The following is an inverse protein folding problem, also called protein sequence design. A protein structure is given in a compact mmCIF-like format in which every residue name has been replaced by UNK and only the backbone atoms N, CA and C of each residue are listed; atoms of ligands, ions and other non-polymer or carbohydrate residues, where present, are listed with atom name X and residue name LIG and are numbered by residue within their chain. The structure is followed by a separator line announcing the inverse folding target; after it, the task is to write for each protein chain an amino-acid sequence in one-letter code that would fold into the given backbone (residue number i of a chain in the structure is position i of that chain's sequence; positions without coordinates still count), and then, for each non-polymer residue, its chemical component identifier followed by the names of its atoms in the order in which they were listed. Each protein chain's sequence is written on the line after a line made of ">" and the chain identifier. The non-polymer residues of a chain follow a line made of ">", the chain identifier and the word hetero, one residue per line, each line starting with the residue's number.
data_IF_251416140437
#
_entry.id   IF_251416140437
#
_cell.length_a   1.000
_cell.length_b   1.000
_cell.length_c   1.000
_cell.angle_alpha   90.00
_cell.angle_beta   90.00
_cell.angle_gamma   90.00
#
_symmetry.space_group_name_H-M   'P 1'
#
loop_
_entity.id
_entity.type
_entity.pdbx_description
1 polymer ?
#
# COMPACT_ATOMS: atom_id res chain seq x y z
N UNK A 1 19.43 10.81 -11.24
CA UNK A 1 19.84 11.50 -10.28
C UNK A 1 18.77 10.30 -9.56
N UNK A 2 19.39 9.37 -8.83
CA UNK A 2 18.28 8.41 -7.75
C UNK A 2 17.98 8.86 -6.49
N UNK A 3 16.45 9.58 -7.00
CA UNK A 3 16.23 10.20 -5.16
C UNK A 3 15.72 8.91 -4.36
N UNK A 4 16.68 8.42 -3.77
CA UNK A 4 17.06 7.33 -2.66
C UNK A 4 15.63 7.71 -1.60
N UNK A 5 14.68 6.44 -1.16
CA UNK A 5 13.76 6.16 -0.66
C UNK A 5 13.57 7.24 0.93
N UNK A 6 15.34 7.99 0.91
CA UNK A 6 15.19 8.49 2.72
C UNK A 6 14.14 9.98 2.34
N UNK A 7 13.02 10.16 1.88
CA UNK A 7 11.98 11.27 1.77
C UNK A 7 10.70 10.24 2.09
N UNK A 8 11.32 9.28 2.95
CA UNK A 8 9.84 8.98 3.53
C UNK A 8 10.19 8.60 5.18
N UNK A 9 11.54 9.02 5.61
CA UNK A 9 12.06 8.92 7.00
C UNK A 9 12.23 9.73 7.77
N UNK A 10 11.65 11.09 7.27
CA UNK A 10 12.72 12.54 8.25
C UNK A 10 11.17 13.42 8.94
N UNK A 11 10.73 12.89 9.78
CA UNK A 11 10.51 13.51 11.05
C UNK A 11 10.68 12.88 12.84
N UNK A 12 11.86 13.68 12.92
CA UNK A 12 12.71 13.63 13.76
C UNK A 12 11.71 14.54 15.13
N UNK A 13 11.97 13.88 16.35
CA UNK A 13 11.73 13.80 17.85
C UNK A 13 10.70 13.78 18.74
N UNK A 14 10.83 12.91 19.83
CA UNK A 14 12.21 13.10 20.80
C UNK A 14 11.90 12.25 22.03
N UNK A 15 12.97 10.87 22.01
CA UNK A 15 12.77 10.05 23.31
C UNK A 15 12.76 10.43 24.45
N UNK A 16 12.17 10.36 25.38
CA UNK A 16 11.87 10.35 26.91
C UNK A 16 11.65 8.97 27.63
N UNK A 17 12.18 7.89 28.26
CA UNK A 17 12.33 6.89 28.77
C UNK A 17 11.87 7.26 30.06
N UNK A 18 10.98 6.96 30.87
CA UNK A 18 11.26 6.83 32.20
C UNK A 18 11.40 5.45 32.54
N UNK A 19 12.41 4.82 33.41
CA UNK A 19 11.66 4.01 34.58
C UNK A 19 11.82 4.31 35.84
N UNK A 20 10.28 3.15 35.80
CA UNK A 20 10.03 3.16 37.60
C UNK A 20 10.07 2.22 37.67
N UNK A 21 11.34 1.74 38.53
CA UNK A 21 10.89 0.08 38.99
C UNK A 21 9.70 0.20 40.30
N UNK A 22 9.55 -0.28 40.89
CA UNK A 22 8.76 -0.74 41.82
C UNK A 22 9.01 -2.04 42.25
N UNK A 23 9.69 -2.85 43.20
CA UNK A 23 9.75 -3.96 43.70
C UNK A 23 8.52 -4.23 44.20
N UNK A 24 7.37 -5.15 44.03
CA UNK A 24 7.01 -6.03 45.32
C UNK A 24 7.37 -7.54 44.88
N UNK A 25 7.72 -8.43 46.23
CA UNK A 25 7.96 -10.10 46.19
C UNK A 25 7.02 -10.23 46.70
N UNK A 26 6.47 -11.22 45.71
CA UNK A 26 5.43 -12.14 46.42
C UNK A 26 4.99 -13.40 45.59
N UNK A 27 5.76 -15.15 46.52
CA UNK A 27 5.21 -15.93 46.62
C UNK A 27 5.50 -17.24 45.65
N UNK A 28 6.35 -17.63 45.21
CA UNK A 28 6.50 -18.75 44.05
C UNK A 28 5.77 -19.68 44.16
N UNK A 29 4.51 -19.64 43.42
CA UNK A 29 4.07 -20.81 43.39
C UNK A 29 4.29 -21.91 42.08
N UNK A 30 4.78 -23.09 42.19
CA UNK A 30 5.52 -23.45 41.09
C UNK A 30 4.09 -24.02 40.63
N UNK A 31 3.67 -23.74 39.74
CA UNK A 31 2.69 -24.49 38.97
C UNK A 31 3.57 -24.32 37.79
N UNK A 32 4.17 -25.57 37.03
CA UNK A 32 4.47 -25.72 35.54
C UNK A 32 3.31 -25.23 34.81
N UNK A 33 4.19 -24.37 33.94
CA UNK A 33 3.09 -23.63 32.88
C UNK A 33 2.77 -24.73 32.11
N UNK A 34 1.30 -24.95 31.32
CA UNK A 34 0.77 -25.88 30.48
C UNK A 34 1.92 -25.38 29.33
N UNK A 35 2.63 -26.59 28.73
CA UNK A 35 3.21 -26.34 27.47
C UNK A 35 2.20 -25.21 26.38
N UNK A 36 2.46 -24.27 26.10
CA UNK A 36 1.22 -23.61 24.85
C UNK A 36 1.84 -24.35 23.76
N UNK A 37 0.63 -25.41 23.22
CA UNK A 37 0.82 -25.84 22.16
C UNK A 37 0.99 -25.40 20.77
N UNK A 38 2.14 -24.81 20.41
CA UNK A 38 2.28 -23.97 19.34
C UNK A 38 1.65 -24.80 18.21
N UNK A 39 0.81 -23.84 17.53
CA UNK A 39 -0.21 -24.01 16.82
C UNK A 39 0.77 -25.40 14.81
N UNK A 40 0.24 -26.61 14.82
CA UNK A 40 1.55 -27.26 14.41
C UNK A 40 1.03 -26.78 12.62
N UNK A 41 0.65 -25.52 12.01
CA UNK A 41 1.61 -25.27 11.07
C UNK A 41 1.95 -23.71 10.55
N UNK A 42 2.90 -23.67 12.28
CA UNK A 42 4.04 -22.72 12.48
C UNK A 42 5.48 -23.72 12.78
N UNK A 43 5.83 -23.35 11.50
CA UNK A 43 7.31 -23.88 11.35
C UNK A 43 8.61 -22.55 11.10
N UNK A 44 9.70 -22.51 10.89
CA UNK A 44 10.70 -21.95 10.70
C UNK A 44 10.67 -21.14 9.17
N UNK A 45 9.76 -21.21 8.67
CA UNK A 45 10.01 -20.86 7.10
C UNK A 45 8.65 -20.83 6.46
N UNK A 46 8.30 -19.57 5.52
CA UNK A 46 6.90 -19.66 4.75
C UNK A 46 7.80 -19.27 3.72
N UNK A 47 7.01 -19.91 2.18
CA UNK A 47 7.55 -19.97 1.41
C UNK A 47 9.24 -20.44 1.26
N UNK A 48 9.93 -19.59 0.35
CA UNK A 48 11.51 -19.27 0.54
C UNK A 48 12.14 -18.54 1.69
N UNK A 49 11.19 -17.99 2.77
CA UNK A 49 12.06 -17.46 3.62
C UNK A 49 12.00 -17.78 4.91
N UNK A 50 13.12 -18.09 5.19
CA UNK A 50 13.90 -18.64 7.01
C UNK A 50 13.43 -17.21 8.05
N UNK A 51 13.09 -17.20 8.69
CA UNK A 51 12.86 -15.91 10.09
C UNK A 51 13.66 -16.24 11.20
N UNK A 52 14.33 -14.88 11.06
CA UNK A 52 15.71 -14.78 12.07
C UNK A 52 15.28 -15.30 13.56
N UNK A 53 13.32 -14.80 13.47
CA UNK A 53 13.14 -14.34 14.93
C UNK A 53 11.66 -14.90 15.23
N UNK A 54 11.19 -15.16 16.45
CA UNK A 54 9.69 -15.60 16.69
C UNK A 54 8.92 -14.81 16.22
N UNK A 55 8.26 -14.62 15.14
CA UNK A 55 7.15 -14.28 14.82
C UNK A 55 5.77 -14.38 14.95
N UNK A 56 5.78 -15.76 15.83
CA UNK A 56 4.44 -16.98 15.61
C UNK A 56 3.40 -16.07 16.24
N UNK A 57 3.21 -15.61 16.76
CA UNK A 57 1.80 -14.52 17.11
C UNK A 57 1.23 -13.61 15.58
N UNK A 58 2.22 -12.85 14.90
CA UNK A 58 2.16 -12.26 13.67
C UNK A 58 1.45 -13.28 12.37
N UNK A 59 1.87 -14.68 12.48
CA UNK A 59 1.94 -15.27 11.58
C UNK A 59 0.56 -15.73 11.54
N UNK A 60 -0.14 -15.78 12.87
CA UNK A 60 -1.14 -16.56 13.25
C UNK A 60 -2.22 -15.27 13.18
N UNK A 61 -2.28 -14.25 12.71
CA UNK A 61 -3.06 -13.06 12.36
C UNK A 61 -3.84 -13.32 11.03
N UNK A 62 -2.96 -13.99 10.40
CA UNK A 62 -3.60 -14.60 8.71
C UNK A 62 -4.78 -15.50 8.94
N UNK A 63 -4.59 -16.46 9.92
CA UNK A 63 -6.05 -17.20 10.37
C UNK A 63 -7.07 -16.17 11.07
N UNK A 64 -6.84 -15.15 11.10
CA UNK A 64 -8.26 -13.94 11.51
C UNK A 64 -8.52 -13.63 10.28
N UNK A 65 -7.81 -12.98 9.56
CA UNK A 65 -8.33 -12.41 8.15
C UNK A 65 -9.15 -13.59 7.26
N UNK A 66 -8.09 -15.02 7.10
CA UNK A 66 -9.26 -16.16 6.62
C UNK A 66 -10.63 -16.37 7.72
N UNK A 67 -10.58 -16.12 8.69
CA UNK A 67 -12.13 -16.35 9.30
C UNK A 67 -12.73 -15.06 9.68
N UNK A 68 -12.55 -13.99 8.80
CA UNK A 68 -13.24 -12.53 8.56
C UNK A 68 -13.81 -12.52 7.46
N UNK A 69 -13.12 -13.10 6.83
CA UNK A 69 -13.33 -13.52 5.11
C UNK A 69 -14.69 -14.43 5.28
N UNK A 70 -14.66 -15.26 5.94
CA UNK A 70 -15.16 -16.46 6.07
C UNK A 70 -16.70 -15.72 6.25
N UNK A 71 -16.95 -15.46 7.85
CA UNK A 71 -17.89 -14.48 8.30
C UNK A 71 -18.81 -13.63 7.40
N UNK A 72 -17.96 -12.43 7.06
CA UNK A 72 -18.21 -11.65 6.27
C UNK A 72 -18.92 -12.44 4.57
N UNK A 73 -18.63 -13.70 4.28
CA UNK A 73 -19.19 -13.85 3.12
C UNK A 73 -20.54 -14.95 3.08
N UNK A 74 -20.83 -15.32 4.86
CA UNK A 74 -22.23 -15.32 5.37
C UNK A 74 -22.95 -14.02 5.95
N UNK A 75 -22.61 -12.84 5.74
CA UNK A 75 -23.15 -11.85 6.00
C UNK A 75 -23.27 -11.58 7.75
N UNK A 76 -22.32 -12.15 7.91
CA UNK A 76 -22.22 -12.42 9.75
C UNK A 76 -21.10 -10.93 10.50
N UNK A 77 -21.65 -9.71 10.02
CA UNK A 77 -20.97 -8.68 10.24
C UNK A 77 -20.45 -9.09 11.76
N UNK A 78 -21.17 -8.96 12.44
CA UNK A 78 -20.51 -9.42 14.30
C UNK A 78 -19.68 -10.21 14.51
N UNK A 79 -19.72 -11.28 14.38
CA UNK A 79 -18.33 -12.57 14.08
C UNK A 79 -17.30 -11.86 13.15
N UNK A 80 -17.23 -10.86 12.00
CA UNK A 80 -16.29 -10.48 11.12
C UNK A 80 -15.60 -9.59 11.95
N UNK A 81 -16.61 -8.36 12.74
CA UNK A 81 -16.17 -7.56 13.82
C UNK A 81 -15.88 -8.01 14.94
N UNK A 82 -16.06 -9.02 15.99
CA UNK A 82 -15.28 -9.87 16.94
C UNK A 82 -13.82 -9.47 16.25
N UNK A 83 -13.62 -10.56 15.40
CA UNK A 83 -12.37 -11.21 15.14
C UNK A 83 -11.47 -9.91 14.70
N UNK A 84 -11.90 -9.08 13.88
CA UNK A 84 -10.78 -8.10 13.71
C UNK A 84 -10.48 -7.15 15.35
N UNK A 85 -11.72 -6.60 16.18
CA UNK A 85 -11.55 -6.14 17.18
C UNK A 85 -10.74 -6.89 18.33
N UNK A 86 -10.99 -8.23 18.66
CA UNK A 86 -10.80 -8.49 19.85
C UNK A 86 -9.58 -9.86 19.63
N UNK A 87 -9.21 -10.40 17.95
CA UNK A 87 -8.74 -11.45 17.81
C UNK A 87 -9.17 -12.78 17.68
N UNK A 88 -8.64 -13.77 17.59
CA UNK A 88 -8.99 -15.34 17.83
C UNK A 88 -8.16 -15.82 17.72
N UNK A 89 -6.72 -16.16 16.78
CA UNK A 89 -5.84 -17.19 16.65
C UNK A 89 -4.51 -16.56 16.97
N UNK A 90 -4.28 -15.56 17.36
CA UNK A 90 -2.94 -15.01 17.82
C UNK A 90 -2.99 -14.31 19.30
N UNK A 91 -2.81 -15.61 20.27
CA UNK A 91 -2.97 -15.56 21.73
C UNK A 91 -1.92 -15.23 22.24
N UNK A 92 -1.09 -14.52 23.01
CA UNK A 92 -0.43 -13.81 23.65
C UNK A 92 -0.16 -14.78 25.06
N UNK A 93 0.73 -14.87 25.63
CA UNK A 93 1.46 -15.21 27.08
C UNK A 93 0.76 -14.96 28.03
N UNK A 94 0.19 -13.72 28.17
CA UNK A 94 -0.51 -12.80 29.11
C UNK A 94 -2.73 -13.54 28.80
N UNK A 95 -3.00 -14.06 28.20
CA UNK A 95 -4.16 -14.81 27.49
C UNK A 95 -4.79 -14.20 26.62
N UNK A 96 -4.60 -12.47 26.47
CA UNK A 96 -4.58 -11.68 25.66
C UNK A 96 -4.36 -12.06 24.12
N UNK A 97 -5.35 -11.45 23.44
CA UNK A 97 -4.92 -11.56 22.11
C UNK A 97 -4.09 -10.16 20.78
N UNK A 98 -3.14 -10.75 20.35
CA UNK A 98 -3.16 -9.50 19.18
C UNK A 98 -4.02 -9.79 18.01
N UNK A 99 -4.61 -8.22 17.80
CA UNK A 99 -5.83 -8.13 16.75
C UNK A 99 -5.63 -7.08 15.87
N UNK A 100 -5.98 -7.07 14.30
CA UNK A 100 -5.83 -6.44 13.35
C UNK A 100 -6.32 -5.05 14.08
N UNK A 101 -7.37 -4.63 14.97
CA UNK A 101 -7.35 -3.41 15.09
C UNK A 101 -6.59 -2.84 15.70
N UNK A 102 -5.90 -3.47 16.36
CA UNK A 102 -4.63 -2.96 17.69
C UNK A 102 -3.63 -2.65 16.72
N UNK A 103 -3.27 -3.32 15.46
CA UNK A 103 -2.43 -2.99 14.70
C UNK A 103 -2.81 -1.11 13.73
N UNK A 104 -4.13 -1.41 13.49
CA UNK A 104 -4.45 -0.23 12.82
C UNK A 104 -4.99 0.78 13.37
N UNK A 105 -5.09 1.03 15.09
CA UNK A 105 -5.32 2.11 15.97
C UNK A 105 -4.32 3.16 15.93
N UNK A 106 -3.26 3.21 14.76
CA UNK A 106 -2.12 4.23 14.79
C UNK A 106 -1.31 5.11 16.10
N UNK A 107 -1.65 4.79 16.86
CA UNK A 107 -1.08 4.88 17.78
C UNK A 107 -0.16 4.62 18.18
N UNK A 108 1.12 5.34 17.63
CA UNK A 108 2.87 5.00 17.73
C UNK A 108 3.24 4.61 16.70
N UNK A 109 2.41 4.65 15.11
CA UNK A 109 2.52 3.22 14.41
C UNK A 109 3.21 4.42 13.13
N UNK A 110 2.90 5.37 12.80
CA UNK A 110 3.76 6.42 12.24
C UNK A 110 3.31 5.88 9.96
N UNK A 111 2.40 5.47 10.08
CA UNK A 111 2.14 4.60 8.69
C UNK A 111 1.46 5.96 8.13
N UNK A 112 2.29 6.01 6.69
CA UNK A 112 2.20 7.03 5.88
C UNK A 112 0.77 7.66 5.63
N UNK A 113 -0.53 6.26 5.36
CA UNK A 113 -1.75 6.57 5.67
C UNK A 113 -2.30 7.76 6.67
N UNK A 114 -2.04 8.39 7.63
CA UNK A 114 -2.41 8.99 8.92
C UNK A 114 -1.79 10.46 8.06
N UNK A 115 -0.96 10.65 7.95
CA UNK A 115 -0.44 11.84 7.78
C UNK A 115 -1.14 12.45 5.72
N UNK A 116 -1.10 11.61 5.18
CA UNK A 116 -2.01 11.31 4.36
C UNK A 116 -3.33 11.70 4.40
N UNK A 117 -4.35 10.74 5.05
CA UNK A 117 -5.71 10.94 5.51
C UNK A 117 -6.34 12.04 6.57
N UNK A 118 -4.82 12.76 7.29
CA UNK A 118 -5.24 14.10 8.27
C UNK A 118 -5.57 13.20 9.61
N UNK A 119 -5.68 11.87 9.58
CA UNK A 119 -6.63 10.87 10.47
C UNK A 119 -5.63 9.98 11.20
N UNK A 120 -5.89 10.24 12.42
CA UNK A 120 -4.90 8.75 13.21
C UNK A 120 -5.87 8.04 13.08
N UNK A 121 -5.41 6.75 13.18
CA UNK A 121 -6.02 5.56 12.50
C UNK A 121 -6.93 5.29 11.14
N UNK A 122 -6.36 5.94 10.59
CA UNK A 122 -6.78 6.12 9.12
C UNK A 122 -6.99 4.69 8.49
N UNK A 123 -6.13 3.56 8.81
CA UNK A 123 -6.38 2.10 8.22
C UNK A 123 -7.68 1.61 8.76
N UNK A 124 -7.37 1.69 9.98
CA UNK A 124 -8.41 0.69 10.83
C UNK A 124 -10.01 1.94 10.72
N UNK A 125 -9.95 2.99 10.32
CA UNK A 125 -10.87 4.01 10.03
C UNK A 125 -11.54 3.12 8.69
N UNK A 126 -11.58 3.09 7.66
CA UNK A 126 -11.63 2.23 6.12
C UNK A 126 -12.44 1.19 6.53
N UNK A 127 -11.54 0.13 7.24
CA UNK A 127 -11.95 -1.19 7.93
C UNK A 127 -12.86 -0.94 8.45
N UNK A 128 -13.72 -0.13 9.57
CA UNK A 128 -14.51 -0.20 10.42
C UNK A 128 -15.28 0.20 9.75
N UNK A 129 -15.20 1.10 8.50
CA UNK A 129 -16.51 1.72 7.95
C UNK A 129 -16.96 0.68 7.02
N UNK A 130 -16.45 -0.14 6.31
CA UNK A 130 -16.68 -1.20 5.63
C UNK A 130 -18.08 -2.36 6.98
N UNK A 131 -17.11 -2.74 8.46
CA UNK A 131 -17.30 -3.67 9.47
C UNK A 131 -18.70 -3.09 9.62
N UNK A 132 -19.00 -1.81 9.93
CA UNK A 132 -20.38 -1.25 10.32
C UNK A 132 -21.31 -0.89 9.65
N UNK A 133 -20.73 -0.56 8.31
CA UNK A 133 -22.00 -0.47 7.11
C UNK A 133 -22.15 1.25 7.15
N UNK A 134 -21.16 2.02 7.61
CA UNK A 134 -20.83 3.30 7.44
C UNK A 134 -20.23 4.09 7.00
N UNK A 135 -20.02 5.29 6.73
CA UNK A 135 -18.86 5.61 5.78
C UNK A 135 -18.87 5.52 4.43
N UNK A 136 -18.37 5.56 3.62
CA UNK A 136 -18.02 5.01 2.26
C UNK A 136 -18.94 3.79 2.06
N UNK A 137 -19.80 2.98 2.73
CA UNK A 137 -20.26 1.96 2.54
C UNK A 137 -21.93 2.01 3.45
N UNK A 138 -21.71 3.37 3.47
CA UNK A 138 -22.87 3.67 3.83
C UNK A 138 -24.29 3.11 3.07
N UNK A 139 -25.42 2.77 3.35
CA UNK A 139 -26.17 2.56 2.31
C UNK A 139 -26.26 1.56 1.21
N UNK A 140 -24.79 0.71 0.86
CA UNK A 140 -23.79 -0.31 -0.30
C UNK A 140 -25.12 -1.49 0.39
N UNK A 141 -24.82 -2.08 -0.61
CA UNK A 141 -25.34 -3.49 -0.28
C UNK A 141 -24.55 -4.62 0.32
N UNK A 142 -25.12 -5.82 0.62
CA UNK A 142 -24.25 -6.76 1.33
C UNK A 142 -23.14 -7.38 0.36
N UNK A 143 -23.05 -7.35 -0.78
CA UNK A 143 -22.51 -7.76 -1.48
C UNK A 143 -21.07 -6.56 -1.43
N UNK A 144 -21.32 -5.37 -1.69
CA UNK A 144 -20.44 -4.40 -1.87
C UNK A 144 -19.73 -4.16 -0.48
N UNK A 145 -20.05 -4.03 0.68
CA UNK A 145 -19.70 -4.31 2.46
C UNK A 145 -18.53 -5.54 2.19
N UNK A 146 -19.52 -6.97 1.54
CA UNK A 146 -18.79 -8.47 2.28
C UNK A 146 -17.47 -8.10 1.24
N UNK A 147 -17.08 -6.94 -0.21
CA UNK A 147 -15.85 -6.60 -0.71
C UNK A 147 -15.29 -5.87 0.04
N UNK A 148 -15.85 -4.67 0.97
CA UNK A 148 -14.99 -3.50 1.34
C UNK A 148 -14.64 -4.36 3.16
N UNK A 149 -15.15 -5.06 3.58
CA UNK A 149 -14.33 -5.88 4.83
C UNK A 149 -13.30 -7.28 4.15
N UNK A 150 -13.76 -7.82 3.49
CA UNK A 150 -12.63 -9.07 2.93
C UNK A 150 -11.24 -8.14 1.99
N UNK A 151 -11.35 -7.26 1.25
CA UNK A 151 -10.44 -6.59 0.26
C UNK A 151 -9.76 -5.50 1.39
N UNK A 152 -10.36 -4.64 2.15
CA UNK A 152 -9.87 -3.73 2.85
C UNK A 152 -8.79 -4.23 3.86
N UNK A 153 -9.70 -5.10 4.54
CA UNK A 153 -8.82 -5.48 5.89
C UNK A 153 -7.27 -6.28 5.39
N UNK A 154 -7.52 -7.32 4.33
CA UNK A 154 -5.91 -8.14 3.52
C UNK A 154 -5.53 -6.72 3.20
N UNK A 155 -5.91 -6.28 2.35
CA UNK A 155 -4.74 -5.06 1.23
C UNK A 155 -4.54 -4.08 1.76
N UNK A 156 -5.24 -3.18 2.66
CA UNK A 156 -4.94 -1.88 3.36
C UNK A 156 -4.60 -1.66 4.54
N UNK A 157 -5.16 -3.17 5.60
CA UNK A 157 -4.53 -3.26 7.06
C UNK A 157 -3.27 -4.11 6.57
N UNK A 158 -3.36 -5.14 6.44
CA UNK A 158 -1.43 -6.43 6.30
C UNK A 158 -0.66 -5.16 5.42
N UNK A 159 -0.69 -4.93 4.11
CA UNK A 159 0.28 -4.19 3.34
C UNK A 159 0.58 -3.00 3.43
N UNK A 160 -0.52 -2.23 4.43
CA UNK A 160 0.15 -1.17 5.29
C UNK A 160 0.95 -1.40 6.65
N UNK A 161 1.03 -2.52 7.16
CA UNK A 161 1.97 -3.16 8.63
C UNK A 161 2.64 -3.43 8.00
N UNK A 162 2.70 -4.57 6.39
CA UNK A 162 4.55 -5.28 5.91
C UNK A 162 5.21 -3.61 5.77
N UNK A 163 5.02 -2.78 5.34
CA UNK A 163 5.27 -1.20 4.74
C UNK A 163 5.88 -0.82 6.05
N UNK A 164 4.99 -0.67 6.93
CA UNK A 164 5.22 -0.02 8.48
C UNK A 164 6.27 -0.99 9.35
N UNK A 165 6.60 -2.26 8.99
CA UNK A 165 7.32 -3.00 9.44
C UNK A 165 8.73 -3.32 8.81
N UNK A 166 8.72 -3.01 7.47
CA UNK A 166 9.93 -2.89 6.83
C UNK A 166 10.55 -1.53 6.96
N UNK A 167 9.82 -0.24 7.16
CA UNK A 167 10.14 0.79 7.21
C UNK A 167 10.93 1.12 9.27
N UNK A 168 10.27 0.30 9.99
CA UNK A 168 10.73 0.21 11.02
C UNK A 168 12.18 -0.59 11.62
N UNK A 169 11.99 -1.75 10.64
CA UNK A 169 13.61 -2.60 10.30
C UNK A 169 14.59 -1.66 10.18
N UNK A 170 14.25 -0.96 8.80
CA UNK A 170 15.23 -0.09 8.25
C UNK A 170 15.89 1.06 9.36
N UNK A 171 14.89 1.86 10.09
CA UNK A 171 14.76 2.78 10.94
C UNK A 171 15.59 2.03 12.09
N UNK A 172 15.51 0.96 12.65
CA UNK A 172 16.59 0.26 13.70
C UNK A 172 17.95 -0.08 13.27
N UNK A 173 18.24 -0.74 12.09
CA UNK A 173 19.21 -0.90 11.19
C UNK A 173 20.32 0.67 11.63
N UNK A 174 19.62 1.82 10.67
CA UNK A 174 20.47 2.88 10.51
C UNK A 174 21.04 3.17 12.23
N UNK A 175 19.95 3.07 13.20
CA UNK A 175 20.30 2.99 14.44
C UNK A 175 20.99 2.59 15.37
N UNK A 176 21.54 1.14 14.13
CA UNK A 176 22.85 0.37 15.12
C UNK A 176 22.09 -0.75 16.02
N UNK A 177 20.50 -0.95 15.54
CA UNK A 177 19.86 -2.08 16.67
C UNK A 177 19.47 -3.01 15.39
N UNK A 178 20.47 -4.28 15.46
CA UNK A 178 20.43 -5.15 14.48
C UNK A 178 20.27 -6.62 15.09
N UNK A 179 19.96 -6.60 16.19
CA UNK A 179 19.38 -8.07 17.09
C UNK A 179 18.27 -8.66 16.71
N UNK A 180 18.80 -10.11 16.25
CA UNK A 180 18.01 -10.87 15.49
C UNK A 180 16.02 -10.83 16.05
N UNK A 181 16.26 -11.29 17.65
CA UNK A 181 14.99 -11.19 18.48
C UNK A 181 14.22 -9.84 18.57
N UNK A 182 14.94 -8.52 18.62
CA UNK A 182 14.46 -7.46 18.97
C UNK A 182 14.50 -6.49 18.38
N UNK A 183 15.93 -6.09 17.08
CA UNK A 183 16.36 -4.83 16.38
C UNK A 183 15.44 -5.46 15.24
N UNK A 184 16.54 -4.54 14.11
CA UNK A 184 16.01 -4.68 12.87
C UNK A 184 15.41 -6.00 11.85
N UNK A 185 16.46 -6.70 12.22
CA UNK A 185 16.04 -9.10 11.79
C UNK A 185 14.27 -9.00 12.40
N UNK A 186 13.96 -8.59 13.17
CA UNK A 186 12.67 -8.94 14.32
C UNK A 186 11.21 -8.52 13.34
N UNK A 187 11.62 -6.86 12.91
CA UNK A 187 10.53 -5.90 12.65
C UNK A 187 10.27 -6.68 10.66
N UNK A 188 11.70 -7.03 10.54
CA UNK A 188 11.54 -7.56 8.69
C UNK A 188 10.83 -8.58 9.16
N UNK A 189 10.88 -9.62 9.63
CA UNK A 189 10.38 -11.03 10.13
C UNK A 189 8.70 -10.35 10.13
N UNK A 190 8.67 -9.62 10.91
CA UNK A 190 7.07 -9.28 10.97
C UNK A 190 6.46 -8.76 10.07
N UNK A 191 7.32 -7.73 8.76
CA UNK A 191 6.95 -7.77 7.63
C UNK A 191 6.38 -8.58 6.73
N UNK A 192 7.06 -9.85 6.78
CA UNK A 192 7.07 -11.14 5.90
C UNK A 192 5.64 -12.03 6.40
N UNK A 193 5.81 -11.95 7.60
CA UNK A 193 4.32 -12.65 8.80
C UNK A 193 3.02 -11.66 7.99
N UNK A 194 3.20 -10.28 7.74
CA UNK A 194 2.03 -9.69 7.67
C UNK A 194 1.98 -10.18 5.99
N UNK A 195 2.80 -9.85 5.00
CA UNK A 195 2.63 -10.09 3.81
C UNK A 195 2.34 -11.25 3.29
N UNK A 196 2.78 -12.53 3.79
CA UNK A 196 3.05 -13.65 3.25
C UNK A 196 1.66 -14.92 4.28
N UNK A 197 2.44 -14.49 5.71
CA UNK A 197 2.07 -15.30 6.86
C UNK A 197 2.05 -16.85 5.94
N UNK A 198 1.13 -17.99 7.34
CA UNK A 198 1.98 -18.82 7.12
C UNK A 198 1.33 -19.66 5.50
N UNK A 199 2.12 -20.55 5.29
CA UNK A 199 2.10 -21.52 3.83
C UNK A 199 0.33 -22.36 3.76
N UNK A 200 -0.12 -22.37 5.26
CA UNK A 200 -1.47 -23.54 5.12
C UNK A 200 -2.24 -22.09 5.25
N UNK A 201 -2.21 -20.51 5.38
CA UNK A 201 -3.28 -19.77 5.14
C UNK A 201 -2.77 -18.69 4.13
N UNK A 202 -1.92 -18.63 3.12
CA UNK A 202 -1.61 -18.32 2.44
C UNK A 202 -3.14 -17.67 1.18
N UNK A 203 -3.97 -18.60 0.77
CA UNK A 203 -4.72 -18.17 -0.19
C UNK A 203 -5.56 -16.60 0.55
N UNK A 204 -5.31 -16.30 2.11
CA UNK A 204 -5.73 -15.57 2.73
C UNK A 204 -4.96 -13.88 2.36
N UNK A 205 -3.49 -14.04 2.00
CA UNK A 205 -2.41 -12.89 2.26
C UNK A 205 -2.34 -12.07 1.58
N UNK A 206 -2.23 -10.96 1.44
CA UNK A 206 -1.37 -10.01 0.43
C UNK A 206 -0.78 -10.47 -0.97
N UNK A 207 0.37 -11.75 -0.55
CA UNK A 207 0.97 -12.38 -1.66
C UNK A 207 0.00 -12.86 -2.65
N UNK A 208 -0.72 -13.45 -2.18
CA UNK A 208 -1.80 -14.79 -3.02
C UNK A 208 -2.11 -13.31 -4.05
N UNK A 209 -2.70 -11.96 -3.86
CA UNK A 209 -2.98 -11.05 -4.67
C UNK A 209 -1.78 -11.18 -5.49
N UNK A 210 -0.75 -10.61 -5.89
CA UNK A 210 0.40 -10.71 -6.77
C UNK A 210 0.12 -12.11 -7.66
N UNK A 211 -0.02 -12.98 -7.09
CA UNK A 211 -0.44 -14.30 -8.30
C UNK A 211 -1.71 -13.91 -9.07
N UNK A 212 -2.41 -13.26 -8.62
CA UNK A 212 -3.80 -13.47 -9.41
C UNK A 212 -3.71 -12.09 -10.73
N UNK A 213 -3.37 -11.04 -10.11
CA UNK A 213 -2.69 -10.20 -11.20
C UNK A 213 -1.73 -10.25 -12.17
N UNK A 214 -0.67 -10.84 -11.46
CA UNK A 214 -0.37 -11.74 -12.76
C UNK A 214 -0.44 -12.39 -13.94
N UNK A 215 -1.31 -13.10 -13.06
CA UNK A 215 -2.49 -14.12 -14.43
C UNK A 215 -3.41 -13.34 -15.20
N UNK A 216 -3.92 -11.99 -14.18
CA UNK A 216 -4.32 -11.54 -15.16
C UNK A 216 -3.67 -10.24 -16.23
N UNK A 217 -2.23 -9.93 -15.93
CA UNK A 217 -1.68 -9.13 -16.66
C UNK A 217 -0.69 -10.03 -17.43
N UNK A 218 -0.62 -11.25 -17.52
CA UNK A 218 0.42 -12.01 -17.92
C UNK A 218 2.03 -11.45 -17.69
N UNK A 219 2.06 -11.59 -16.23
CA UNK A 219 3.25 -10.94 -15.71
C UNK A 219 3.54 -12.10 -14.86
N UNK A 220 3.75 -13.35 -15.34
CA UNK A 220 3.86 -14.49 -14.40
C UNK A 220 4.88 -15.19 -15.35
N UNK A 221 5.66 -15.91 -14.77
CA UNK A 221 7.26 -16.42 -15.19
C UNK A 221 6.28 -17.82 -16.01
N UNK A 222 7.33 -18.68 -16.60
CA UNK A 222 7.22 -19.93 -17.21
C UNK A 222 6.32 -20.68 -16.53
N UNK A 223 6.38 -20.83 -15.47
CA UNK A 223 6.26 -21.83 -14.16
C UNK A 223 4.54 -21.27 -13.32
N UNK A 224 4.17 -20.05 -14.23
CA UNK A 224 2.87 -19.39 -13.58
C UNK A 224 3.32 -18.75 -12.42
N UNK A 225 4.51 -18.71 -12.18
CA UNK A 225 4.53 -17.30 -10.61
C UNK A 225 4.68 -16.33 -10.63
N UNK A 226 4.38 -15.39 -10.37
CA UNK A 226 4.37 -13.75 -10.54
C UNK A 226 5.60 -13.35 -10.03
N UNK A 227 6.14 -12.38 -11.19
CA UNK A 227 7.34 -11.82 -10.96
C UNK A 227 7.35 -11.15 -10.48
N UNK A 228 6.48 -10.43 -9.35
CA UNK A 228 6.41 -9.59 -8.27
C UNK A 228 6.28 -10.61 -7.02
N UNK A 229 5.42 -11.31 -6.57
CA UNK A 229 6.16 -12.20 -5.90
C UNK A 229 7.19 -12.52 -6.04
N UNK A 230 8.31 -13.52 -6.60
CA UNK A 230 9.33 -13.85 -6.48
C UNK A 230 10.27 -12.58 -6.46
N UNK A 231 10.66 -11.95 -6.93
CA UNK A 231 11.24 -10.40 -6.42
C UNK A 231 10.95 -10.19 -5.09
N UNK A 232 9.53 -9.82 -4.83
CA UNK A 232 9.25 -9.84 -3.13
C UNK A 232 10.35 -10.90 -2.23
N UNK A 233 9.88 -12.06 -2.96
CA UNK A 233 10.45 -12.97 -1.80
C UNK A 233 12.36 -13.30 -1.52
N UNK A 234 12.76 -13.03 -2.65
CA UNK A 234 14.17 -12.56 -2.96
C UNK A 234 14.55 -11.05 -2.13
N UNK A 235 13.89 -10.24 -2.39
CA UNK A 235 13.93 -9.12 -1.81
C UNK A 235 14.02 -9.12 -0.28
N UNK A 236 12.96 -9.74 0.57
CA UNK A 236 12.77 -10.36 1.61
C UNK A 236 14.15 -11.01 2.34
N UNK A 237 14.51 -12.17 1.63
CA UNK A 237 15.72 -13.34 1.95
C UNK A 237 17.02 -12.13 1.70
N UNK A 238 17.26 -11.29 0.83
CA UNK A 238 18.64 -10.30 0.80
C UNK A 238 18.39 -9.48 1.97
N UNK A 239 17.25 -8.81 2.20
CA UNK A 239 17.17 -7.85 3.03
C UNK A 239 17.07 -8.18 4.21
N UNK A 240 16.78 -9.28 4.82
CA UNK A 240 17.26 -9.82 6.19
C UNK A 240 18.66 -10.16 6.41
N UNK A 241 19.63 -10.58 5.18
CA UNK A 241 20.84 -10.87 5.42
C UNK A 241 21.16 -9.89 5.08
N UNK A 242 21.19 -8.69 4.97
CA UNK A 242 21.81 -6.70 4.23
C UNK A 242 21.50 -6.27 6.31
N UNK A 243 20.46 -6.47 6.92
CA UNK A 243 20.11 -6.18 8.25
C UNK A 243 21.37 -6.58 9.11
N UNK A 244 21.27 -8.22 9.03
CA UNK A 244 21.59 -8.81 9.88
C UNK A 244 23.86 -8.86 9.63
N UNK A 245 24.23 -8.01 8.42
CA UNK A 245 25.04 -7.54 8.11
C UNK A 245 25.78 -6.52 8.59
N UNK A 246 24.56 -5.67 8.73
CA UNK A 246 24.38 -3.56 8.48
C UNK A 246 25.07 -3.08 7.70
N UNK A 247 24.32 -3.78 6.33
CA UNK A 247 24.46 -3.36 4.63
C UNK A 247 23.63 -2.13 4.64
N UNK A 248 23.67 -1.38 4.75
CA UNK A 248 22.50 0.23 4.54
C UNK A 248 22.05 -0.23 2.85
N UNK A 249 23.32 -0.60 2.10
CA UNK A 249 22.94 -0.19 0.75
C UNK A 249 21.72 -1.77 0.52
N UNK A 250 22.03 -2.76 1.09
CA UNK A 250 21.31 -3.66 0.87
C UNK A 250 20.34 -3.52 1.19
N UNK A 251 19.93 -3.45 2.60
CA UNK A 251 18.34 -3.53 3.16
C UNK A 251 17.80 -2.35 2.20
N UNK A 252 17.96 -1.17 2.29
CA UNK A 252 17.24 -0.05 1.51
C UNK A 252 16.60 -0.68 -0.36
N UNK A 253 17.91 -1.25 -0.86
CA UNK A 253 17.37 -1.71 -1.79
C UNK A 253 16.63 -2.65 -2.36
N UNK A 254 16.17 -3.47 -0.85
CA UNK A 254 15.08 -4.32 -0.54
C UNK A 254 14.05 -4.23 -0.18
N UNK A 255 14.07 -3.06 0.86
CA UNK A 255 13.19 -2.55 0.66
C UNK A 255 12.29 -1.79 -0.17
N UNK A 256 13.32 -1.04 -1.29
CA UNK A 256 12.60 -0.53 -2.39
C UNK A 256 11.97 -1.16 -3.34
N UNK A 257 12.63 -2.15 -3.33
CA UNK A 257 11.96 -3.65 -4.69
C UNK A 257 10.54 -4.14 -3.77
N UNK A 258 10.48 -4.26 -2.50
CA UNK A 258 9.34 -4.94 -2.06
C UNK A 258 8.07 -3.46 -2.16
N UNK A 259 8.54 -2.70 -1.87
CA UNK A 259 7.32 -1.56 -1.97
C UNK A 259 7.35 -1.34 -3.92
N UNK A 260 8.18 -1.27 -4.40
CA UNK A 260 7.81 -1.24 -6.12
C UNK A 260 6.66 -2.07 -6.52
N UNK A 261 7.07 -3.57 -5.80
CA UNK A 261 5.99 -4.84 -6.10
C UNK A 261 5.05 -4.74 -5.72
N UNK A 262 4.67 -4.00 -4.54
CA UNK A 262 3.26 -3.56 -3.86
C UNK A 262 2.94 -2.99 -5.01
N UNK A 263 3.32 -1.55 -5.18
CA UNK A 263 2.83 -1.03 -5.96
C UNK A 263 2.13 -1.02 -7.20
N UNK A 264 3.73 -2.26 -8.36
CA UNK A 264 2.56 -3.02 -9.52
C UNK A 264 1.51 -3.97 -9.07
N UNK A 265 1.44 -4.38 -7.92
CA UNK A 265 0.16 -5.45 -8.06
C UNK A 265 -0.91 -4.50 -7.72
N UNK A 266 -1.02 -3.54 -7.06
CA UNK A 266 -1.89 -2.88 -6.76
C UNK A 266 -2.64 -1.89 -7.24
N UNK A 267 -1.62 -1.30 -8.35
CA UNK A 267 -1.84 -0.66 -9.89
C UNK A 267 -2.56 -1.55 -10.84
N UNK A 268 -2.31 -2.98 -11.30
CA UNK A 268 -2.97 -3.93 -11.71
C UNK A 268 -4.16 -4.48 -11.16
N UNK A 269 -4.36 -4.43 -10.15
CA UNK A 269 -5.89 -4.94 -9.65
C UNK A 269 -6.68 -3.84 -9.38
N UNK A 270 -6.09 -2.77 -9.33
CA UNK A 270 -7.22 -0.98 -9.80
C UNK A 270 -7.37 -0.68 -11.15
N UNK A 271 -6.36 -0.90 -11.90
CA UNK A 271 -6.81 -0.65 -13.78
C UNK A 271 -7.82 -2.02 -13.90
N UNK A 272 -7.82 -3.59 -13.50
CA UNK A 272 -9.00 -4.69 -13.54
C UNK A 272 -10.34 -4.09 -13.16
N UNK A 273 -9.68 -3.69 -12.11
CA UNK A 273 -11.45 -3.47 -11.43
C UNK A 273 -12.54 -2.35 -11.86
N UNK A 274 -11.49 -0.81 -11.86
CA UNK A 274 -11.85 -0.02 -12.81
C UNK A 274 -12.36 0.17 -14.04
N UNK A 275 -12.03 -0.73 -14.84
CA UNK A 275 -12.10 -1.39 -16.23
C UNK A 275 -13.11 -1.96 -16.07
N UNK A 276 -13.86 -3.22 -15.33
CA UNK A 276 -14.87 -4.13 -15.63
C UNK A 276 -15.91 -3.32 -14.84
N UNK A 277 -15.78 -1.99 -14.23
CA UNK A 277 -17.32 -1.33 -13.77
C UNK A 277 -18.53 -1.33 -15.03
N UNK A 278 -18.55 -1.57 -16.23
CA UNK A 278 -19.31 -1.64 -17.19
C UNK A 278 -20.39 -2.67 -16.98
N UNK A 279 -19.81 -3.79 -16.31
CA UNK A 279 -20.15 -5.27 -16.08
C UNK A 279 -21.73 -4.68 -15.19
N UNK A 280 -23.33 -4.77 -16.03
CA UNK A 280 -24.25 -5.08 -15.21
C UNK A 280 -24.97 -5.47 -14.17
N UNK A 281 -24.14 -6.66 -14.00
CA UNK A 281 -24.71 -7.20 -12.31
C UNK A 281 -23.64 -7.20 -11.24
N UNK A 282 -22.59 -6.90 -11.88
CA UNK A 282 -21.32 -6.77 -10.58
C UNK A 282 -20.45 -5.79 -10.88
N UNK A 283 -21.03 -4.45 -11.39
CA UNK A 283 -19.89 -3.12 -11.57
C UNK A 283 -19.77 -2.53 -10.34
N UNK A 284 -20.68 -2.17 -8.87
CA UNK A 284 -20.68 -2.30 -7.41
C UNK A 284 -19.80 -3.03 -6.94
N UNK A 285 -20.04 -4.66 -7.38
CA UNK A 285 -18.92 -5.25 -6.39
C UNK A 285 -17.64 -4.88 -6.88
N UNK A 286 -17.49 -4.53 -8.80
CA UNK A 286 -16.25 -4.66 -8.93
C UNK A 286 -15.31 -2.82 -9.14
N UNK A 287 -16.45 -2.09 -8.43
CA UNK A 287 -15.93 -0.83 -8.16
C UNK A 287 -15.65 -0.96 -6.45
N UNK A 288 -16.12 -1.56 -5.32
CA UNK A 288 -15.55 -2.24 -4.18
C UNK A 288 -14.58 -2.27 -3.51
N UNK A 289 -14.03 -3.52 -4.92
CA UNK A 289 -12.77 -4.09 -5.22
C UNK A 289 -11.85 -3.43 -5.45
N UNK A 290 -11.95 -2.48 -6.23
CA UNK A 290 -10.99 -1.25 -7.12
C UNK A 290 -10.95 -0.37 -6.00
N UNK A 291 -11.58 0.25 -5.37
CA UNK A 291 -11.99 1.11 -3.73
C UNK A 291 -10.83 0.82 -3.22
N UNK A 292 -10.75 -0.84 -2.67
CA UNK A 292 -9.77 -1.36 -1.37
C UNK A 292 -8.77 -1.68 -2.44
N UNK A 293 -8.37 -1.80 -3.36
CA UNK A 293 -7.06 -1.90 -3.98
C UNK A 293 -6.44 -0.54 -4.34
N UNK A 294 -7.23 0.28 -4.45
CA UNK A 294 -6.66 1.64 -4.31
C UNK A 294 -6.46 2.40 -3.23
N UNK A 295 -7.27 2.07 -2.47
CA UNK A 295 -6.51 1.99 -0.86
C UNK A 295 -5.62 1.45 -0.13
N UNK A 296 -5.03 0.60 -0.67
CA UNK A 296 -3.56 -0.09 -0.41
C UNK A 296 -2.32 0.46 -1.21
N UNK A 297 -2.75 1.26 -1.59
CA UNK A 297 -1.21 2.01 -2.74
C UNK A 297 -1.59 4.17 -2.44
N UNK A 298 -2.75 4.51 -2.10
CA UNK A 298 -3.32 5.64 -2.20
C UNK A 298 -2.08 6.80 -2.03
N UNK A 299 -1.78 6.27 -0.54
CA UNK A 299 -0.61 7.34 0.38
C UNK A 299 0.74 6.84 -0.39
N UNK A 300 0.79 6.15 -0.95
CA UNK A 300 2.34 6.29 -1.69
C UNK A 300 1.86 6.20 -2.98
N UNK A 301 1.08 6.50 -3.70
CA UNK A 301 0.85 6.67 -5.19
C UNK A 301 0.34 8.26 -5.19
N UNK A 302 -0.42 8.97 -4.38
CA UNK A 302 -0.88 10.24 -4.57
C UNK A 302 0.19 11.44 -4.58
N UNK A 303 0.81 11.33 -4.33
CA UNK A 303 1.78 12.69 -4.23
C UNK A 303 2.57 12.74 -5.16
N UNK A 304 2.81 11.51 -6.17
CA UNK A 304 3.22 11.63 -7.98
C UNK A 304 1.95 11.57 -8.91
N UNK A 305 1.07 12.27 -8.08
CA UNK A 305 -0.05 12.82 -9.29
C UNK A 305 -0.80 14.19 -9.33
N UNK A 306 0.20 15.16 -9.20
CA UNK A 306 -0.16 16.84 -9.57
C UNK A 306 -0.01 16.73 -11.14
N UNK A 307 -0.85 17.61 -11.00
CA UNK A 307 -1.08 18.31 -12.40
C UNK A 307 -1.27 20.37 -12.52
N UNK A 308 -1.01 20.45 -14.05
CA UNK A 308 -1.19 22.17 -13.90
C UNK A 308 -2.81 21.89 -14.82
N UNK A 309 -3.88 22.58 -14.36
CA UNK A 309 -5.02 22.99 -14.98
C UNK A 309 -4.68 24.03 -16.13
N UNK A 310 -5.17 23.72 -17.26
CA UNK A 310 -4.90 24.95 -18.41
C UNK A 310 -5.65 25.77 -18.44
N UNK A 311 -5.98 27.15 -18.27
CA UNK A 311 -7.39 27.81 -18.37
C UNK A 311 -8.09 27.90 -19.59
N UNK A 312 -7.12 28.19 -21.08
CA UNK A 312 -7.17 28.46 -21.98
C UNK A 312 -7.86 26.74 -22.75
N UNK A 313 -7.31 25.68 -22.75
CA UNK A 313 -7.95 24.49 -23.01
C UNK A 313 -8.79 23.86 -22.20
N UNK A 314 -8.81 24.13 -21.17
CA UNK A 314 -9.90 23.57 -19.91
C UNK A 314 -9.55 21.91 -19.49
N UNK A 315 -8.03 21.66 -19.58
CA UNK A 315 -7.63 20.69 -19.53
C UNK A 315 -6.67 20.38 -18.69
N UNK A 316 -6.58 19.30 -17.48
CA UNK A 316 -4.96 19.33 -16.48
C UNK A 316 -3.97 18.42 -17.38
N UNK A 317 -3.00 18.80 -17.14
CA UNK A 317 -1.89 18.26 -17.98
C UNK A 317 -1.27 17.65 -16.46
N UNK A 318 -1.09 16.36 -16.32
CA UNK A 318 -0.51 15.56 -15.31
C UNK A 318 1.19 15.52 -15.35
N UNK A 319 1.98 16.13 -14.23
CA UNK A 319 3.25 16.40 -14.06
C UNK A 319 4.00 15.56 -13.07
N UNK A 320 3.36 14.61 -11.87
CA UNK A 320 3.87 13.71 -11.16
C UNK A 320 3.98 14.56 -9.67
N UNK A 321 5.05 14.49 -9.34
CA UNK A 321 5.54 15.50 -8.05
C UNK A 321 6.29 16.82 -8.86
N UNK A 322 5.33 17.81 -8.32
CA UNK A 322 5.69 19.15 -8.61
C UNK A 322 4.96 19.88 -8.00
N UNK A 323 6.27 20.76 -7.22
CA UNK A 323 5.35 22.36 -6.50
C UNK A 323 4.53 23.30 -7.51
N UNK A 324 3.79 23.97 -7.11
CA UNK A 324 2.96 24.62 -8.12
C UNK A 324 3.33 26.14 -8.95
N UNK A 325 4.74 26.43 -8.30
CA UNK A 325 5.43 27.32 -9.14
C UNK A 325 6.30 26.46 -11.07
N UNK A 326 5.83 25.13 -10.88
CA UNK A 326 6.15 24.30 -12.12
C UNK A 326 5.32 24.87 -12.82
N UNK A 327 3.78 24.86 -12.77
CA UNK A 327 3.10 25.21 -13.48
C UNK A 327 3.25 26.96 -14.34
N UNK A 328 3.85 27.88 -13.97
CA UNK A 328 4.46 28.73 -14.08
C UNK A 328 5.70 28.88 -15.26
N UNK A 329 6.55 27.30 -15.31
CA UNK A 329 7.62 27.13 -16.16
C UNK A 329 7.13 26.88 -17.30
N UNK A 330 5.97 26.84 -18.21
CA UNK A 330 5.44 26.16 -19.32
C UNK A 330 6.29 28.15 -20.26
N UNK A 331 6.72 27.17 -21.40
CA UNK A 331 7.42 28.27 -22.30
C UNK A 331 6.58 28.30 -24.01
N UNK A 332 6.21 28.94 -24.47
CA UNK A 332 5.99 28.71 -25.98
C UNK A 332 7.91 28.72 -26.62
N UNK A 333 8.05 27.41 -27.00
CA UNK A 333 9.52 27.35 -27.61
C UNK A 333 9.35 26.81 -29.19
N UNK A 334 10.65 26.27 -30.08
CA UNK A 334 10.62 25.22 -30.63
C UNK A 334 11.43 23.99 -30.15
N UNK A 335 10.79 23.11 -30.24
CA UNK A 335 11.32 21.63 -29.86
C UNK A 335 12.93 21.27 -29.68
N UNK A 336 13.54 21.88 -30.96
CA UNK A 336 15.16 22.10 -31.53
C UNK A 336 15.95 22.80 -30.50
N UNK A 337 15.78 23.20 -29.43
CA UNK A 337 15.89 24.60 -29.22
C UNK A 337 16.91 25.76 -30.54
N UNK A 338 16.24 25.47 -31.36
CA UNK A 338 17.53 26.44 -32.45
C UNK A 338 16.85 27.48 -32.18
N UNK A 339 18.45 28.72 -32.39
CA UNK A 339 17.80 30.05 -32.26
C UNK A 339 17.12 30.77 -33.64
N UNK A 340 16.55 29.77 -34.83
CA UNK A 340 15.87 30.14 -35.79
C UNK A 340 14.64 29.12 -36.07
N UNK A 341 14.57 28.30 -35.06
CA UNK A 341 13.42 27.06 -35.59
C UNK A 341 12.22 28.04 -35.16
N UNK A 342 10.48 27.82 -35.73
CA UNK A 342 10.04 28.22 -35.14
C UNK A 342 9.23 27.55 -33.56
N UNK A 343 8.49 28.50 -33.14
CA UNK A 343 8.00 28.13 -31.91
C UNK A 343 6.84 27.33 -31.63
N UNK A 344 6.85 26.00 -31.68
CA UNK A 344 5.51 25.25 -32.16
C UNK A 344 5.40 24.01 -31.16
N UNK A 345 6.57 24.38 -29.75
CA UNK A 345 6.08 23.32 -28.89
C UNK A 345 5.89 24.23 -27.25
N UNK A 346 4.57 23.83 -26.32
CA UNK A 346 4.59 24.34 -24.77
C UNK A 346 5.56 23.47 -24.01
N UNK A 347 6.40 23.93 -23.82
CA UNK A 347 7.83 22.97 -23.16
C UNK A 347 7.75 23.74 -21.50
N UNK A 348 7.61 23.04 -20.58
CA UNK A 348 8.05 23.23 -19.44
C UNK A 348 9.54 23.12 -18.77
N UNK A 349 10.07 24.38 -18.03
CA UNK A 349 11.42 24.16 -18.30
C UNK A 349 11.90 23.61 -16.78
N UNK A 350 11.03 23.38 -15.97
CA UNK A 350 11.58 22.49 -14.52
C UNK A 350 11.42 21.58 -14.84
N UNK A 351 10.27 20.55 -15.74
CA UNK A 351 10.21 19.17 -15.79
C UNK A 351 10.58 18.47 -16.76
N UNK A 352 10.25 19.46 -18.00
CA UNK A 352 11.34 19.38 -19.32
C UNK A 352 10.37 18.08 -20.01
N UNK A 353 9.04 18.68 -19.62
CA UNK A 353 8.00 17.91 -20.15
C UNK A 353 7.47 19.01 -21.49
N UNK A 354 6.62 18.12 -22.24
CA UNK A 354 5.95 18.82 -23.56
C UNK A 354 4.68 18.95 -23.34
N UNK A 355 3.39 19.88 -23.28
CA UNK A 355 2.27 19.98 -23.32
C UNK A 355 1.89 19.49 -24.32
N UNK A 356 0.84 18.44 -24.71
CA UNK A 356 0.26 17.77 -25.91
C UNK A 356 -1.27 18.53 -26.11
N UNK A 357 -1.98 19.18 -25.03
CA UNK A 357 -3.15 19.70 -25.03
C UNK A 357 -3.44 20.48 -25.91
N UNK A 358 -2.30 21.76 -26.20
CA UNK A 358 -2.12 22.91 -26.33
C UNK A 358 -1.24 22.79 -27.80
N UNK A 359 -1.64 23.81 -28.53
CA UNK A 359 -1.38 24.05 -29.95
C UNK A 359 -1.03 25.41 -30.99
N UNK A 360 -0.77 26.45 -29.59
CA UNK A 360 -0.30 28.00 -29.66
C UNK A 360 -0.23 28.61 -28.42
N UNK A 361 0.58 29.42 -28.67
CA UNK A 361 1.22 29.97 -27.58
C UNK A 361 0.00 30.64 -26.68
N UNK A 362 -0.77 31.30 -27.33
CA UNK A 362 -2.02 31.71 -26.09
C UNK A 362 -2.66 30.41 -25.51
N UNK A 363 -2.44 29.27 -25.91
CA UNK A 363 -2.94 28.46 -25.31
C UNK A 363 -1.86 27.56 -24.14
N UNK A 364 -0.30 27.90 -24.66
CA UNK A 364 0.70 27.43 -23.47
C UNK A 364 0.23 28.66 -22.54
N UNK A 365 -0.18 29.70 -22.74
CA UNK A 365 0.42 30.96 -21.70
C UNK A 365 -1.14 30.78 -20.83
N UNK A 366 -1.86 29.45 -20.92
CA UNK A 366 -2.70 28.98 -20.17
C UNK A 366 -2.44 28.57 -18.92
N UNK A 367 -1.17 28.32 -18.59
CA UNK A 367 -0.65 27.86 -17.32
C UNK A 367 -0.31 28.68 -16.16
N UNK A 368 -0.50 28.13 -14.89
CA UNK A 368 -0.10 29.02 -14.23
C UNK A 368 -0.28 28.48 -12.41
N UNK A 369 0.83 28.89 -11.88
CA UNK A 369 0.82 27.97 -10.50
C UNK A 369 -0.84 28.39 -9.88
N UNK A 370 -1.32 29.17 -10.10
CA UNK A 370 -2.88 29.39 -9.43
C UNK A 370 -3.84 28.62 -9.48
N UNK A 371 -3.16 27.82 -10.54
CA UNK A 371 -3.89 26.49 -11.13
C UNK A 371 -3.22 25.31 -10.77
N UNK A 372 -2.26 25.13 -10.25
CA UNK A 372 -1.75 24.01 -9.91
C UNK A 372 -2.90 22.81 -9.33
N UNK A 373 -3.10 21.51 -9.44
CA UNK A 373 -4.23 20.52 -8.99
C UNK A 373 -3.23 19.77 -8.04
N UNK A 374 -3.35 19.48 -7.04
CA UNK A 374 -2.64 19.43 -5.99
C UNK A 374 -3.22 17.58 -5.88
N UNK A 375 -2.61 16.53 -6.01
CA UNK A 375 -2.78 14.90 -6.55
C UNK A 375 -4.28 15.06 -7.17
N UNK A 376 -4.22 15.38 -8.25
CA UNK A 376 -5.24 15.62 -9.06
C UNK A 376 -5.54 14.50 -9.98
N UNK A 377 -4.56 13.25 -9.81
CA UNK A 377 -4.23 11.88 -10.25
C UNK A 377 -5.66 10.80 -9.35
N UNK A 378 -4.96 10.80 -8.33
CA UNK A 378 -5.45 10.61 -6.92
C UNK A 378 -6.80 10.89 -6.47
N UNK A 379 -7.27 12.00 -7.11
CA UNK A 379 -9.06 12.40 -6.63
C UNK A 379 -9.50 12.03 -7.79
N UNK A 380 -9.03 11.84 -9.24
CA UNK A 380 -9.33 11.27 -10.30
C UNK A 380 -10.15 9.99 -10.18
N UNK A 381 -9.49 8.52 -9.23
CA UNK A 381 -9.58 7.50 -9.37
C UNK A 381 -10.38 7.27 -8.29
N UNK A 382 -10.38 8.30 -7.02
CA UNK A 382 -11.13 8.10 -6.00
C UNK A 382 -12.60 8.82 -6.40
N UNK A 383 -12.84 9.67 -6.79
CA UNK A 383 -13.99 9.76 -7.91
C UNK A 383 -14.67 8.95 -8.69
N UNK A 384 -13.85 8.05 -9.37
CA UNK A 384 -14.27 7.02 -10.35
C UNK A 384 -14.66 5.30 -9.34
N UNK A 385 -14.10 5.64 -8.32
CA UNK A 385 -14.17 4.29 -6.72
C UNK A 385 -15.09 4.73 -5.73
N UNK A 386 -16.02 5.90 -6.22
CA UNK A 386 -16.78 6.61 -5.31
C UNK A 386 -18.37 5.50 -5.17
N UNK A 387 -18.33 4.97 -3.87
CA UNK A 387 -18.92 3.51 -3.82
C UNK A 387 -20.51 4.59 -3.59
N UNK A 388 -20.50 5.66 -3.46
CA UNK A 388 -21.69 6.21 -3.15
C UNK A 388 -21.94 7.41 -4.20
N UNK A 389 -21.56 7.06 -5.88
CA UNK A 389 -22.06 7.39 -6.73
C UNK A 389 -22.22 6.86 -7.45
N UNK A 390 -23.37 6.17 -7.71
CA UNK A 390 -24.16 5.03 -8.74
C UNK A 390 -23.96 5.58 -10.29
N UNK A 391 -23.64 6.91 -10.48
CA UNK A 391 -23.06 7.46 -11.64
C UNK A 391 -21.67 6.99 -12.64
N UNK A 392 -21.26 6.41 -11.47
CA UNK A 392 -19.90 5.78 -12.25
C UNK A 392 -19.90 4.17 -12.72
N UNK A 393 -21.03 3.21 -12.25
CA UNK A 393 -21.38 2.12 -13.07
C UNK A 393 -21.73 2.53 -14.04
N UNK A 394 -21.51 1.12 -14.88
CA UNK A 394 -22.12 1.22 -16.64
C UNK A 394 -21.04 1.49 -17.52
N UNK A 395 -20.18 1.95 -17.02
CA UNK A 395 -18.64 2.63 -17.68
C UNK A 395 -17.64 1.46 -17.17
N UNK A 396 -16.87 1.50 -18.04
CA UNK A 396 -15.21 1.16 -17.64
C UNK A 396 -14.21 2.41 -17.49
N UNK A 397 -13.44 2.18 -16.76
CA UNK A 397 -12.52 3.49 -17.03
C UNK A 397 -11.28 2.86 -17.03
N UNK A 398 -10.26 3.43 -17.75
CA UNK A 398 -8.62 3.40 -17.79
C UNK A 398 -7.99 4.20 -17.32
N UNK A 399 -7.27 4.00 -15.91
CA UNK A 399 -6.91 4.72 -15.02
C UNK A 399 -5.36 4.37 -15.25
N UNK A 400 -4.73 4.25 -16.10
CA UNK A 400 -3.83 4.02 -16.16
C UNK A 400 -2.69 5.62 -16.71
N UNK A 401 -3.55 6.61 -17.05
CA UNK A 401 -2.98 7.77 -17.56
C UNK A 401 -2.97 8.51 -16.11
N UNK A 402 -3.62 8.09 -15.14
CA UNK A 402 -3.57 8.44 -13.70
C UNK A 402 -2.10 8.02 -12.79
N UNK A 403 -1.73 6.60 -12.75
CA UNK A 403 -1.01 6.32 -12.14
C UNK A 403 0.67 6.20 -13.07
N UNK A 404 0.46 6.79 -14.42
CA UNK A 404 1.92 6.83 -15.07
C UNK A 404 2.90 7.74 -14.33
N UNK A 405 2.41 8.32 -14.16
CA UNK A 405 3.70 9.38 -13.34
C UNK A 405 4.16 8.86 -11.85
N UNK A 406 3.38 7.91 -11.30
CA UNK A 406 3.60 6.97 -9.70
C UNK A 406 4.30 5.67 -10.68
N UNK A 407 4.02 5.33 -11.67
CA UNK A 407 4.93 3.82 -12.03
C UNK A 407 6.24 4.66 -12.47
N UNK A 408 6.66 5.72 -13.26
CA UNK A 408 7.70 6.57 -13.51
C UNK A 408 8.63 6.86 -12.11
N UNK A 409 7.67 7.12 -11.34
CA UNK A 409 8.47 6.97 -9.71
C UNK A 409 9.34 6.50 -9.20
N UNK A 410 8.51 5.31 -8.98
CA UNK A 410 8.99 4.08 -8.54
C UNK A 410 9.91 3.31 -9.89
N UNK A 411 10.44 4.04 -10.96
CA UNK A 411 11.01 3.38 -11.89
C UNK A 411 10.07 1.47 -12.47
N UNK A 412 9.17 2.09 -12.76
CA UNK A 412 8.44 0.34 -13.03
C UNK A 412 7.89 0.87 -14.71
N UNK A 413 7.94 -0.30 -15.42
CA UNK A 413 7.98 0.03 -16.99
C UNK A 413 6.68 -0.17 -17.05
N UNK A 414 6.06 -0.24 -18.53
CA UNK A 414 5.00 -0.69 -19.37
C UNK A 414 4.83 -2.58 -19.12
N UNK A 415 6.53 -3.16 -19.13
CA UNK A 415 6.37 -4.54 -19.05
C UNK A 415 6.42 -4.66 -17.50
N UNK A 416 6.96 -4.34 -16.94
CA UNK A 416 6.74 -4.59 -15.16
C UNK A 416 4.22 -4.75 -15.43
N UNK A 417 3.95 -3.64 -15.52
CA UNK A 417 2.57 -3.86 -15.37
C UNK A 417 2.08 -4.80 -15.65
N UNK A 418 2.83 -4.99 -17.18
CA UNK A 418 1.79 -6.11 -18.17
C UNK A 418 0.68 -5.39 -19.11
N UNK A 419 0.01 -6.37 -19.30
CA UNK A 419 -1.29 -6.17 -20.26
C UNK A 419 -2.45 -6.67 -20.05
N UNK A 420 -3.45 -6.67 -19.83
CA UNK A 420 -4.79 -7.15 -18.85
C UNK A 420 -5.16 -8.03 -20.16
N UNK A 421 -5.11 -9.49 -20.04
CA UNK A 421 -5.57 -10.62 -20.54
C UNK A 421 -6.82 -11.11 -20.99
#
# INVERSE_FOLDING_TARGET
>A
MTKTLRALALTLTLLLASLAGCVAEEEETTETPAEETKPAFLDTADAGYTYASNVDNHRSLMLDLCDIKTAASESDWDTATMIYMNGKNAQKDDGSFRTLAGFAAASGKNHNYDAYHGMDGAIGAHIMSALNGDGDFAGTSDTVRYQGIAKLTVNMGMVGYTIHEINSAVAKADAGNIDDDTGAPHNWDEGWAFFHGPDEHYDCSPAKVMEKRASDFGTADADGVAATFKATEQAMVDGLAALQAGDEAGYDAAAETVVKNIIITYSQATLKYTSKMDNADSGAKYQAEGYAFWKAIEAYAAPYTDGCYNMAVHKVFMMGDIDAAACDAFIWTNGSMDSTGTNDTCYNTVTHQVSTDVSNETECDGYAAMYFQDMYGAQKINEILNLQDATQLGTSYDVAPHLAHVWAHYGITAADIGAMS
#
